data_IF_307692959217
#
_entry.id   IF_307692959217
#
_cell.length_a   1.000
_cell.length_b   1.000
_cell.length_c   1.000
_cell.angle_alpha   90.00
_cell.angle_beta   90.00
_cell.angle_gamma   90.00
#
_symmetry.space_group_name_H-M   'P 1'
#
loop_
_entity.id
_entity.type
_entity.pdbx_description
1 polymer ?
#
# COMPACT_ATOMS: atom_id res chain seq x y z
N UNK A 1 -6.54 -1.62 27.14
CA UNK A 1 -6.59 0.27 27.42
C UNK A 1 -8.26 0.60 26.39
N UNK A 2 -9.46 0.66 27.62
CA UNK A 2 -10.60 1.56 26.91
C UNK A 2 -10.58 2.51 26.70
N UNK A 3 -10.89 2.96 26.01
CA UNK A 3 -11.46 4.53 24.78
C UNK A 3 -12.07 5.00 26.00
N UNK A 4 -11.93 5.94 26.49
CA UNK A 4 -12.76 7.14 27.13
C UNK A 4 -13.84 7.53 26.37
N UNK A 5 -15.11 7.32 26.79
CA UNK A 5 -16.20 7.55 26.70
C UNK A 5 -16.25 9.03 25.59
N UNK A 6 -15.72 10.11 26.00
CA UNK A 6 -15.65 10.85 25.63
C UNK A 6 -15.14 11.35 24.55
N UNK A 7 -13.85 10.54 24.16
CA UNK A 7 -12.85 10.55 22.93
C UNK A 7 -14.13 9.94 22.13
N UNK A 8 -14.34 8.30 21.47
CA UNK A 8 -15.41 8.12 21.32
C UNK A 8 -16.46 8.91 20.63
N UNK A 9 -17.02 10.05 21.52
CA UNK A 9 -18.06 10.72 21.24
C UNK A 9 -17.77 12.24 20.01
N UNK A 10 -16.47 12.70 20.25
CA UNK A 10 -15.89 13.19 19.87
C UNK A 10 -15.27 12.88 18.36
N UNK A 11 -14.66 11.60 18.60
CA UNK A 11 -14.31 11.28 17.04
C UNK A 11 -15.59 11.23 16.04
N UNK A 12 -16.81 10.37 16.79
CA UNK A 12 -18.05 10.26 15.76
C UNK A 12 -18.37 11.70 15.51
N UNK A 13 -18.68 12.70 16.38
CA UNK A 13 -19.26 13.66 16.06
C UNK A 13 -18.59 14.48 14.68
N UNK A 14 -16.60 14.45 14.89
CA UNK A 14 -16.23 15.14 14.02
C UNK A 14 -16.32 14.31 12.55
N UNK A 15 -16.51 13.16 12.44
CA UNK A 15 -16.53 12.03 11.23
C UNK A 15 -17.61 12.31 10.51
N UNK A 16 -18.78 12.73 11.30
CA UNK A 16 -19.78 13.11 10.94
C UNK A 16 -20.10 14.42 10.05
N UNK A 17 -19.39 15.36 11.12
CA UNK A 17 -19.53 16.86 10.41
C UNK A 17 -18.51 16.73 8.93
N UNK A 18 -17.52 15.77 8.98
CA UNK A 18 -16.70 15.96 7.71
C UNK A 18 -17.61 15.14 6.69
N UNK A 19 -18.40 14.06 6.65
CA UNK A 19 -19.70 13.30 5.59
C UNK A 19 -20.58 14.86 5.22
N UNK A 20 -20.85 15.63 6.13
CA UNK A 20 -22.00 16.25 5.78
C UNK A 20 -21.38 17.57 4.90
N UNK A 21 -20.69 17.55 4.46
CA UNK A 21 -19.71 18.67 3.94
C UNK A 21 -20.13 18.57 2.31
N UNK A 22 -20.79 17.45 1.72
CA UNK A 22 -20.89 17.03 0.42
C UNK A 22 -19.40 17.09 -0.57
N UNK A 23 -19.70 16.85 -1.73
CA UNK A 23 -18.95 16.44 -2.55
C UNK A 23 -18.35 17.80 -3.27
N UNK A 24 -17.11 18.29 -3.45
CA UNK A 24 -16.97 19.44 -4.25
C UNK A 24 -16.44 19.04 -5.50
N UNK A 25 -16.36 19.84 -6.37
CA UNK A 25 -16.96 19.60 -7.80
C UNK A 25 -16.12 19.95 -8.76
N UNK A 26 -15.41 21.30 -8.63
CA UNK A 26 -14.26 21.89 -9.01
C UNK A 26 -12.95 21.35 -8.84
N UNK A 27 -11.48 21.77 -9.13
CA UNK A 27 -10.47 21.55 -8.40
C UNK A 27 -9.96 22.06 -7.71
N UNK A 28 -10.48 23.99 -7.97
CA UNK A 28 -10.27 24.68 -6.39
C UNK A 28 -10.75 23.93 -5.58
N UNK A 29 -11.93 23.93 -5.08
CA UNK A 29 -13.11 23.34 -4.08
C UNK A 29 -12.33 22.40 -3.92
N UNK A 30 -11.54 20.90 -4.63
CA UNK A 30 -11.02 19.86 -3.36
C UNK A 30 -10.19 20.55 -3.31
N UNK A 31 -8.87 21.30 -4.05
CA UNK A 31 -7.75 21.86 -3.49
C UNK A 31 -8.17 22.60 -1.93
N UNK A 32 -9.11 23.35 -1.76
CA UNK A 32 -9.80 23.73 -0.54
C UNK A 32 -10.28 22.81 0.50
N UNK A 33 -10.57 21.93 -0.41
CA UNK A 33 -11.50 20.91 0.87
C UNK A 33 -10.55 20.18 1.37
N UNK A 34 -9.32 19.98 0.81
CA UNK A 34 -7.92 19.04 1.23
C UNK A 34 -7.57 20.11 2.37
N UNK A 35 -7.06 21.43 2.35
CA UNK A 35 -6.71 22.20 3.11
C UNK A 35 -7.51 22.49 4.52
N UNK A 36 -8.87 22.61 4.15
CA UNK A 36 -10.42 22.16 5.47
C UNK A 36 -9.58 21.09 5.80
N UNK A 37 -9.64 19.79 5.28
CA UNK A 37 -9.67 18.42 6.34
C UNK A 37 -8.36 18.43 7.07
N UNK A 38 -6.91 18.99 6.91
CA UNK A 38 -6.25 19.28 7.61
C UNK A 38 -6.32 20.08 8.90
N UNK A 39 -6.92 21.49 8.30
CA UNK A 39 -7.08 22.12 9.68
C UNK A 39 -8.13 21.22 10.49
N UNK A 40 -9.05 20.73 9.86
CA UNK A 40 -10.00 20.33 10.95
C UNK A 40 -9.22 19.11 11.68
N UNK A 41 -8.64 18.10 11.27
CA UNK A 41 -7.79 17.42 11.79
C UNK A 41 -6.90 17.86 12.86
N UNK A 42 -6.47 19.23 12.60
CA UNK A 42 -5.79 19.54 13.71
C UNK A 42 -6.39 20.37 14.78
N UNK A 43 -7.74 21.10 14.80
CA UNK A 43 -8.28 21.38 15.61
C UNK A 43 -9.54 20.51 16.69
N UNK A 44 -9.70 19.42 15.55
CA UNK A 44 -10.61 18.59 16.45
C UNK A 44 -9.45 17.40 17.04
N UNK A 45 -8.40 17.09 16.87
CA UNK A 45 -7.55 16.67 17.44
C UNK A 45 -7.63 14.97 16.67
N UNK A 46 -7.90 14.74 15.69
CA UNK A 46 -8.04 13.45 14.38
C UNK A 46 -7.10 13.44 14.08
N UNK A 47 -6.47 12.40 13.85
CA UNK A 47 -5.32 12.33 12.76
C UNK A 47 -5.95 11.61 11.92
N UNK A 48 -4.55 12.45 10.42
CA UNK A 48 -5.32 12.40 9.40
C UNK A 48 -4.93 11.12 8.82
N UNK A 49 -5.85 10.60 8.14
CA UNK A 49 -5.91 9.25 6.80
C UNK A 49 -6.37 9.30 6.17
N UNK A 50 -6.61 8.13 5.43
CA UNK A 50 -6.98 7.80 3.68
C UNK A 50 -8.64 7.86 3.84
N UNK A 51 -9.30 7.35 5.07
CA UNK A 51 -10.58 7.10 4.93
C UNK A 51 -11.56 8.08 5.66
N UNK A 52 -10.76 9.29 6.38
CA UNK A 52 -11.48 10.28 6.56
C UNK A 52 -11.27 11.54 5.88
N UNK A 53 -9.96 11.28 4.92
CA UNK A 53 -9.61 12.00 4.04
C UNK A 53 -10.79 11.72 2.77
N UNK A 54 -11.23 10.38 2.31
CA UNK A 54 -12.04 9.86 1.26
C UNK A 54 -13.77 10.76 2.40
N UNK A 55 -14.00 10.65 3.01
CA UNK A 55 -14.98 11.28 3.67
C UNK A 55 -15.34 12.67 3.58
N UNK A 56 -14.57 13.37 3.81
CA UNK A 56 -14.38 15.11 3.88
C UNK A 56 -14.84 15.24 2.28
N UNK A 57 -13.68 14.52 0.86
CA UNK A 57 -13.75 14.88 -0.14
C UNK A 57 -15.60 13.79 -1.14
N UNK A 58 -16.17 13.44 -0.23
CA UNK A 58 -17.36 12.49 -0.48
C UNK A 58 -17.02 11.36 -1.74
N UNK A 59 -16.12 10.61 -1.35
CA UNK A 59 -15.90 10.09 -2.51
C UNK A 59 -15.13 8.74 -1.62
N UNK A 60 -15.29 7.91 -2.67
CA UNK A 60 -15.10 6.39 -2.16
C UNK A 60 -13.10 6.47 -1.95
N UNK A 61 -12.97 5.10 -1.77
CA UNK A 61 -11.41 5.18 -1.91
C UNK A 61 -10.96 4.47 -3.66
N UNK A 62 -11.72 3.98 -4.19
CA UNK A 62 -11.76 3.30 -5.48
C UNK A 62 -11.62 4.26 -5.94
N UNK A 63 -12.18 5.78 -5.71
CA UNK A 63 -12.31 7.47 -6.70
C UNK A 63 -10.83 7.53 -5.86
N UNK A 64 -10.50 7.75 -4.87
CA UNK A 64 -9.44 8.43 -4.59
C UNK A 64 -8.20 7.74 -5.33
N UNK A 65 -8.48 6.80 -5.03
CA UNK A 65 -7.09 5.43 -6.23
C UNK A 65 -7.26 6.54 -7.66
N UNK A 66 -8.13 6.24 -8.14
CA UNK A 66 -8.18 6.51 -9.67
C UNK A 66 -7.98 8.08 -9.81
N UNK A 67 -7.83 8.77 -9.04
CA UNK A 67 -7.74 10.04 -9.33
C UNK A 67 -6.04 10.88 -9.04
N UNK A 68 -4.99 9.77 -7.83
CA UNK A 68 -4.19 9.34 -7.39
C UNK A 68 -3.15 9.11 -8.87
N UNK A 69 -3.87 7.67 -9.62
CA UNK A 69 -3.33 7.63 -11.05
C UNK A 69 -3.60 8.26 -12.08
N UNK A 70 -4.26 9.55 -11.90
CA UNK A 70 -4.77 10.28 -12.86
C UNK A 70 -5.97 9.95 -14.03
N UNK A 71 -6.38 8.96 -13.80
CA UNK A 71 -7.93 8.59 -13.97
C UNK A 71 -9.06 9.21 -13.99
N UNK A 72 -9.78 10.36 -14.71
CA UNK A 72 -11.08 10.81 -14.58
C UNK A 72 -11.12 11.91 -13.79
N UNK A 73 -9.54 12.61 -13.43
CA UNK A 73 -9.53 13.66 -13.36
C UNK A 73 -8.37 14.63 -14.11
N UNK A 74 -8.36 15.96 -14.08
CA UNK A 74 -7.41 16.74 -14.23
C UNK A 74 -5.94 16.25 -13.69
N UNK A 75 -4.53 16.60 -14.28
CA UNK A 75 -3.67 16.77 -13.93
C UNK A 75 -3.46 17.38 -12.42
N UNK A 76 -3.94 18.41 -12.52
CA UNK A 76 -3.84 19.18 -11.31
C UNK A 76 -4.46 18.46 -10.16
N UNK A 77 -5.76 17.84 -10.10
CA UNK A 77 -5.95 17.42 -9.31
C UNK A 77 -5.69 15.93 -8.75
N UNK A 78 -4.41 15.61 -9.68
CA UNK A 78 -3.82 13.96 -9.53
C UNK A 78 -2.78 14.74 -8.52
N UNK A 79 -2.20 15.67 -8.95
CA UNK A 79 -0.96 16.40 -8.27
C UNK A 79 -1.54 16.73 -6.39
N UNK A 80 -2.84 17.54 -6.39
CA UNK A 80 -3.25 17.61 -5.38
C UNK A 80 -3.55 16.40 -4.36
N UNK A 81 -4.10 15.17 -4.91
CA UNK A 81 -4.09 13.39 -4.25
C UNK A 81 -3.33 13.15 -3.88
N UNK A 82 -1.69 13.51 -4.65
CA UNK A 82 -0.13 12.63 -4.00
C UNK A 82 -0.21 13.83 -3.20
N UNK A 83 -0.35 15.06 -3.20
CA UNK A 83 0.29 15.72 -2.37
C UNK A 83 -0.37 15.49 -0.45
N UNK A 84 -1.60 15.23 -1.12
CA UNK A 84 -1.97 15.01 0.57
C UNK A 84 -1.87 13.86 1.44
N UNK A 85 -1.99 12.54 -0.01
CA UNK A 85 -1.42 11.09 0.30
C UNK A 85 0.17 11.46 1.04
N UNK A 86 0.83 12.00 0.37
CA UNK A 86 2.24 12.34 0.85
C UNK A 86 2.10 13.05 2.28
N UNK A 87 1.41 14.31 2.85
CA UNK A 87 1.53 14.50 4.11
C UNK A 87 1.00 13.50 4.96
N UNK A 88 0.15 12.81 4.35
CA UNK A 88 -0.51 11.37 5.20
C UNK A 88 0.50 10.83 5.62
N UNK A 89 1.59 10.40 4.62
CA UNK A 89 2.45 9.98 4.92
C UNK A 89 3.68 10.27 6.10
N UNK A 90 3.50 11.35 5.38
CA UNK A 90 5.17 12.20 6.70
C UNK A 90 4.46 12.02 7.70
N UNK A 91 2.74 12.30 8.67
CA UNK A 91 2.19 12.22 9.43
C UNK A 91 2.80 11.11 10.58
N UNK A 92 1.83 9.58 9.59
CA UNK A 92 2.37 8.73 9.72
C UNK A 92 3.69 7.85 10.42
N UNK A 93 4.94 8.68 9.62
CA UNK A 93 5.88 8.92 9.88
C UNK A 93 6.36 9.39 11.01
N UNK A 94 5.75 10.23 11.02
CA UNK A 94 6.64 11.31 12.71
C UNK A 94 5.78 11.04 13.52
N UNK A 95 4.38 10.56 13.39
CA UNK A 95 3.74 9.43 14.75
C UNK A 95 4.19 8.17 15.37
N UNK A 96 4.86 7.55 14.18
CA UNK A 96 6.11 6.48 14.54
C UNK A 96 7.39 6.50 15.23
N UNK A 97 7.92 7.91 14.51
CA UNK A 97 9.18 7.80 15.29
C UNK A 97 8.65 8.76 16.70
N UNK A 98 7.76 9.24 16.81
CA UNK A 98 7.66 10.15 18.48
C UNK A 98 6.85 9.04 19.22
N UNK A 99 6.74 7.73 18.43
CA UNK A 99 6.18 6.70 19.44
C UNK A 99 4.51 7.17 19.93
N UNK A 100 3.81 7.64 19.19
CA UNK A 100 1.87 8.16 19.59
C UNK A 100 1.69 6.99 18.18
N UNK A 101 2.17 6.19 17.93
CA UNK A 101 1.58 5.14 16.60
C UNK A 101 2.43 3.77 17.01
N UNK A 102 2.12 2.84 17.02
CA UNK A 102 2.86 1.46 16.93
C UNK A 102 3.42 1.50 15.96
N UNK A 103 4.92 1.07 15.95
CA UNK A 103 5.35 0.15 14.01
C UNK A 103 4.50 -0.37 13.30
N UNK A 104 4.01 -1.60 14.33
CA UNK A 104 3.08 -2.66 13.05
C UNK A 104 1.95 -1.62 12.70
N UNK A 105 1.31 -1.27 13.42
CA UNK A 105 0.19 -0.48 13.22
C UNK A 105 0.35 0.49 12.28
N UNK A 106 1.47 1.61 12.33
CA UNK A 106 1.92 2.31 11.19
C UNK A 106 2.60 1.86 9.89
N UNK A 107 2.91 0.46 9.95
CA UNK A 107 3.50 0.10 8.47
C UNK A 107 2.18 -0.64 8.21
N UNK A 108 1.35 -1.06 8.39
CA UNK A 108 -0.07 -1.92 8.28
C UNK A 108 -0.54 -0.91 7.54
N UNK A 109 -0.85 0.76 8.06
CA UNK A 109 -1.29 1.73 7.13
C UNK A 109 -0.58 2.01 6.06
N UNK A 110 0.74 2.03 6.25
CA UNK A 110 1.48 2.90 5.15
C UNK A 110 1.63 1.69 4.00
N UNK A 111 1.30 0.58 3.89
CA UNK A 111 0.83 -0.78 3.08
C UNK A 111 0.06 -0.35 2.22
N UNK A 112 -1.63 0.03 3.16
CA UNK A 112 -3.14 -0.31 2.56
C UNK A 112 -2.93 0.99 2.00
N UNK A 113 -2.47 2.15 2.50
CA UNK A 113 -3.10 3.59 1.97
C UNK A 113 -1.95 4.22 0.95
N UNK A 114 -0.73 3.68 1.31
CA UNK A 114 0.62 4.78 0.91
C UNK A 114 1.30 3.00 -0.40
N UNK A 115 0.56 2.20 -0.29
CA UNK A 115 1.09 1.28 -1.09
C UNK A 115 2.90 0.71 -1.34
N UNK A 116 3.46 1.17 0.32
CA UNK A 116 4.89 0.14 0.42
C UNK A 116 4.72 -0.97 0.60
N UNK A 117 5.70 -1.03 0.30
CA UNK A 117 5.84 -3.23 -0.05
C UNK A 117 7.12 -3.35 0.64
N UNK A 118 7.32 -4.12 1.03
CA UNK A 118 8.66 -5.03 1.59
C UNK A 118 9.33 -5.56 0.39
N UNK A 119 10.13 -4.45 -0.34
CA UNK A 119 11.33 -5.54 -1.28
C UNK A 119 12.16 -6.87 -0.40
N UNK A 120 11.59 -7.92 -1.34
CA UNK A 120 12.86 -8.98 -0.53
C UNK A 120 13.45 -8.76 -2.18
N UNK A 121 14.95 -8.79 -2.26
CA UNK A 121 15.32 -9.33 -3.37
C UNK A 121 15.93 -10.00 -2.72
N UNK A 122 15.53 -11.30 -3.40
CA UNK A 122 16.41 -12.48 -3.15
C UNK A 122 17.45 -12.04 -4.33
N UNK A 123 19.10 -11.98 -3.94
CA UNK A 123 20.00 -12.12 -4.67
C UNK A 123 20.27 -13.98 -4.76
N UNK A 124 19.92 -14.18 -5.61
CA UNK A 124 20.34 -15.74 -6.30
C UNK A 124 21.57 -15.56 -6.14
N UNK A 125 22.66 -16.04 -5.01
CA UNK A 125 24.15 -16.17 -5.16
C UNK A 125 23.61 -17.77 -6.03
N UNK A 126 23.47 -17.62 -7.15
CA UNK A 126 24.30 -18.42 -7.85
C UNK A 126 25.59 -18.82 -8.18
N UNK A 127 26.40 -19.59 -7.51
CA UNK A 127 27.07 -19.90 -7.74
C UNK A 127 27.75 -20.10 -8.98
N UNK A 128 28.64 -19.41 -9.52
CA UNK A 128 29.50 -19.57 -10.82
C UNK A 128 30.12 -20.70 -10.20
N UNK A 129 29.65 -21.99 -10.79
CA UNK A 129 30.44 -22.93 -11.07
C UNK A 129 30.69 -23.33 -12.13
N UNK A 130 31.61 -22.97 -12.70
CA UNK A 130 32.20 -22.79 -14.14
C UNK A 130 31.57 -23.95 -15.22
N UNK A 131 31.15 -23.39 -15.59
CA UNK A 131 30.30 -23.93 -17.26
C UNK A 131 31.19 -25.72 -18.04
N UNK A 132 31.01 -26.16 -17.16
CA UNK A 132 31.56 -27.78 -17.24
C UNK A 132 30.48 -28.59 -17.01
N UNK A 133 28.82 -28.42 -17.06
CA UNK A 133 27.99 -29.07 -17.49
C UNK A 133 28.01 -29.23 -18.92
N UNK A 134 28.79 -30.69 -19.50
CA UNK A 134 28.61 -31.07 -20.63
C UNK A 134 26.86 -30.96 -20.57
N UNK A 135 26.47 -30.50 -21.54
CA UNK A 135 24.35 -30.55 -22.00
C UNK A 135 24.80 -32.28 -22.99
N UNK A 136 23.97 -32.84 -22.02
CA UNK A 136 23.94 -33.98 -22.59
C UNK A 136 22.42 -34.42 -23.60
N UNK A 137 23.44 -34.38 -24.69
CA UNK A 137 22.42 -34.61 -26.05
C UNK A 137 21.02 -35.83 -25.94
N UNK A 138 20.58 -35.94 -26.00
CA UNK A 138 19.69 -37.07 -26.22
C UNK A 138 20.16 -38.31 -26.70
N UNK A 139 21.61 -38.26 -27.64
CA UNK A 139 22.28 -39.20 -28.01
C UNK A 139 22.74 -39.32 -26.60
N UNK A 140 23.28 -38.76 -25.85
CA UNK A 140 24.67 -39.20 -24.18
C UNK A 140 23.49 -40.06 -23.70
N UNK A 141 21.82 -39.67 -23.72
CA UNK A 141 20.89 -40.31 -22.60
C UNK A 141 21.09 -42.54 -23.02
N UNK A 142 21.52 -42.99 -22.02
CA UNK A 142 21.12 -44.53 -22.17
C UNK A 142 20.13 -45.16 -22.60
N UNK A 143 20.05 -45.66 -23.24
CA UNK A 143 18.72 -46.46 -24.43
C UNK A 143 17.70 -47.24 -22.87
N UNK A 144 16.93 -47.38 -22.74
CA UNK A 144 15.92 -47.87 -21.76
C UNK A 144 16.36 -49.65 -22.22
N UNK A 145 16.29 -50.00 -22.80
CA UNK A 145 16.66 -51.66 -23.44
C UNK A 145 18.12 -52.01 -22.81
N UNK A 146 18.97 -51.22 -22.66
CA UNK A 146 20.08 -51.45 -22.19
C UNK A 146 20.31 -51.81 -20.85
N UNK A 147 18.87 -51.71 -20.10
CA UNK A 147 18.74 -51.72 -18.68
C UNK A 147 18.38 -53.24 -18.79
N UNK A 148 17.13 -53.77 -19.95
CA UNK A 148 16.86 -55.14 -19.21
C UNK A 148 17.60 -56.42 -19.55
N UNK A 149 18.87 -56.49 -20.19
CA UNK A 149 19.57 -57.29 -20.66
C UNK A 149 20.68 -57.95 -19.58
N UNK A 150 20.46 -57.31 -18.76
CA UNK A 150 21.52 -57.56 -17.28
C UNK A 150 20.48 -59.06 -16.12
N UNK A 151 19.32 -59.13 -16.48
CA UNK A 151 18.73 -59.62 -15.39
C UNK A 151 18.15 -61.43 -16.08
N UNK A 152 18.81 -61.46 -17.16
CA UNK A 152 18.61 -62.81 -17.70
C UNK A 152 20.10 -63.67 -17.85
N UNK A 153 20.99 -63.16 -17.09
CA UNK A 153 22.21 -64.30 -17.01
C UNK A 153 22.65 -64.86 -15.98
N UNK A 154 21.60 -64.65 -15.40
CA UNK A 154 22.03 -65.76 -13.98
C UNK A 154 20.95 -66.77 -13.68
N UNK A 155 20.68 -67.44 -14.33
CA UNK A 155 20.06 -68.70 -14.34
C UNK A 155 20.62 -70.25 -14.52
#
# INVERSE_FOLDING_TARGET
DEIEPGTVQQIVTSLKELHDLGRPKTDDEVAKRIDDYFDFCQHSSIRPGIESLCMSLHISRTTLFRWNNGDDCSPYRQELIQSAKSFIGAFLEQAMLGGKISPPSGIFLMKNWLNYKDTVSFEENIPQEENNRKILSAKDLPKLGSFMKKENDNI
#
